data_IF_440068756647
#
_entry.id   IF_440068756647
#
_cell.length_a   1.000
_cell.length_b   1.000
_cell.length_c   1.000
_cell.angle_alpha   90.00
_cell.angle_beta   90.00
_cell.angle_gamma   90.00
#
_symmetry.space_group_name_H-M   'P 1'
#
loop_
_entity.id
_entity.type
_entity.pdbx_description
1 polymer ?
#
# COMPACT_ATOMS: atom_id res chain seq x y z
N UNK A 1 -14.96 -1.13 41.19
CA UNK A 1 -16.03 -0.89 39.72
C UNK A 1 -15.62 0.44 39.04
N UNK A 2 -14.88 1.33 39.20
CA UNK A 2 -14.55 2.28 38.14
C UNK A 2 -13.24 1.64 37.41
N UNK A 3 -12.15 1.57 38.09
CA UNK A 3 -11.46 0.66 37.45
C UNK A 3 -11.25 -0.14 36.42
N UNK A 4 -12.10 -1.49 36.31
CA UNK A 4 -12.86 -2.05 35.33
C UNK A 4 -13.95 -1.45 33.87
N UNK A 5 -14.26 -0.13 34.90
CA UNK A 5 -15.02 0.15 33.90
C UNK A 5 -13.62 0.69 33.19
N UNK A 6 -12.92 1.55 33.70
CA UNK A 6 -11.61 1.99 32.48
C UNK A 6 -10.75 1.49 31.53
N UNK A 7 -10.48 0.07 31.95
CA UNK A 7 -9.77 -0.82 30.94
C UNK A 7 -10.84 -1.37 30.03
N UNK A 8 -11.77 -1.70 30.24
CA UNK A 8 -12.82 -1.73 29.53
C UNK A 8 -13.20 -0.88 28.09
N UNK A 9 -13.32 0.52 28.64
CA UNK A 9 -13.23 1.75 27.46
C UNK A 9 -12.19 1.53 26.58
N UNK A 10 -10.89 1.89 27.67
CA UNK A 10 -9.61 1.86 26.64
C UNK A 10 -9.44 0.36 25.37
N UNK A 11 -9.92 -0.87 25.96
CA UNK A 11 -9.86 -2.03 25.43
C UNK A 11 -10.41 -1.83 24.24
N UNK A 12 -11.85 -1.25 24.11
CA UNK A 12 -12.90 -1.22 23.06
C UNK A 12 -12.29 0.27 22.06
N UNK A 13 -11.50 1.29 22.53
CA UNK A 13 -11.24 2.29 21.59
C UNK A 13 -10.22 1.44 20.82
N UNK A 14 -8.80 1.01 21.63
CA UNK A 14 -8.07 0.15 21.09
C UNK A 14 -8.75 -1.01 20.13
N UNK A 15 -9.45 -1.50 20.25
CA UNK A 15 -10.31 -1.86 19.16
C UNK A 15 -10.74 -1.37 18.11
N UNK A 16 -11.68 -0.45 18.43
CA UNK A 16 -12.05 0.78 16.81
C UNK A 16 -10.62 1.26 16.21
N UNK A 17 -9.55 1.81 17.13
CA UNK A 17 -8.50 2.03 16.46
C UNK A 17 -7.87 0.84 15.54
N UNK A 18 -7.74 -0.58 15.79
CA UNK A 18 -6.87 -1.15 14.97
C UNK A 18 -8.52 -2.03 14.26
N UNK A 19 -9.78 -1.88 14.00
CA UNK A 19 -9.96 -2.06 12.60
C UNK A 19 -10.39 -0.91 12.04
N UNK A 20 -10.10 0.50 12.42
CA UNK A 20 -10.20 1.56 11.10
C UNK A 20 -8.59 1.54 10.58
N UNK A 21 -7.98 1.00 11.33
CA UNK A 21 -6.61 0.64 10.86
C UNK A 21 -6.55 -0.24 9.68
N UNK A 22 -7.10 -1.42 9.85
CA UNK A 22 -7.45 -2.43 9.04
C UNK A 22 -8.11 -1.92 7.70
N UNK A 23 -9.39 -1.31 7.98
CA UNK A 23 -10.39 -1.17 7.60
C UNK A 23 -10.25 0.10 6.04
N UNK A 24 -9.16 0.62 6.66
CA UNK A 24 -8.71 1.59 5.53
C UNK A 24 -7.54 1.47 4.48
N UNK A 25 -7.37 0.14 4.51
CA UNK A 25 -6.45 -0.29 3.39
C UNK A 25 -6.75 -1.33 2.66
N UNK A 26 -8.09 -1.86 2.61
CA UNK A 26 -9.23 -2.70 1.95
C UNK A 26 -9.84 -1.97 1.46
N UNK A 27 -9.75 -0.94 1.99
CA UNK A 27 -10.96 0.34 1.09
C UNK A 27 -9.93 1.17 -0.26
N UNK A 28 -8.92 1.49 0.37
CA UNK A 28 -7.66 2.03 -0.72
C UNK A 28 -7.93 1.08 -1.82
N UNK A 29 -7.42 -0.19 -1.40
CA UNK A 29 -7.76 -1.50 -2.31
C UNK A 29 -8.85 -1.71 -2.92
N UNK A 30 -10.16 -1.31 -2.71
CA UNK A 30 -10.86 -1.77 -3.26
C UNK A 30 -11.06 -0.78 -4.00
N UNK A 31 -10.95 0.86 -3.77
CA UNK A 31 -11.11 1.89 -5.29
C UNK A 31 -10.24 1.71 -6.12
N UNK A 32 -9.02 1.01 -5.85
CA UNK A 32 -7.51 1.23 -6.74
C UNK A 32 -8.21 -0.39 -7.53
N UNK A 33 -8.97 -1.13 -7.57
CA UNK A 33 -9.42 -1.80 -8.29
C UNK A 33 -10.55 -1.80 -8.94
N UNK A 34 -11.75 -0.98 -8.56
CA UNK A 34 -12.58 -0.71 -9.16
C UNK A 34 -12.25 0.59 -9.93
N UNK A 35 -11.50 1.81 -10.32
CA UNK A 35 -11.43 3.75 -10.68
C UNK A 35 -10.25 3.31 -10.71
N UNK A 36 -9.65 2.31 -10.49
CA UNK A 36 -7.86 3.25 -10.48
C UNK A 36 -6.89 3.16 -12.11
N UNK A 37 -6.66 4.24 -12.23
CA UNK A 37 -5.73 4.50 -13.50
C UNK A 37 -4.78 3.71 -13.48
N UNK A 38 -3.84 3.25 -14.57
CA UNK A 38 -2.74 2.46 -15.04
C UNK A 38 -1.70 3.75 -15.10
N UNK A 39 -0.41 4.01 -15.22
CA UNK A 39 0.33 4.51 -15.53
C UNK A 39 1.75 3.86 -15.12
N UNK A 40 2.76 4.64 -16.00
CA UNK A 40 3.76 4.36 -15.80
C UNK A 40 5.23 5.02 -15.19
N UNK A 41 5.11 4.67 -14.00
CA UNK A 41 6.33 5.07 -13.35
C UNK A 41 7.56 4.88 -13.70
N UNK A 42 8.41 4.84 -12.78
CA UNK A 42 10.01 4.67 -12.50
C UNK A 42 10.70 4.25 -11.35
N UNK A 43 11.51 3.61 -10.82
CA UNK A 43 11.93 3.24 -9.53
C UNK A 43 13.04 4.35 -9.74
N UNK A 44 13.11 4.78 -8.49
CA UNK A 44 13.86 6.09 -8.15
C UNK A 44 14.73 5.84 -7.70
N UNK A 45 14.62 4.52 -6.38
CA UNK A 45 15.47 3.71 -5.45
C UNK A 45 15.39 2.96 -5.04
N UNK A 46 15.82 1.33 -5.21
CA UNK A 46 15.42 0.34 -4.30
C UNK A 46 16.49 -0.39 -3.27
N UNK A 47 16.33 0.02 -1.80
CA UNK A 47 17.30 0.15 -0.73
C UNK A 47 16.53 -1.44 -0.05
N UNK A 48 17.67 -1.82 1.10
CA UNK A 48 17.68 -3.27 2.07
C UNK A 48 18.23 -2.07 3.30
N UNK A 49 16.74 -1.51 3.92
CA UNK A 49 17.20 -1.18 5.63
C UNK A 49 16.86 -2.52 6.35
N UNK A 50 18.24 -2.43 7.29
CA UNK A 50 17.73 -3.02 8.75
C UNK A 50 17.22 -2.05 9.43
N UNK A 51 16.03 -2.89 9.83
CA UNK A 51 14.69 -1.71 11.34
C UNK A 51 15.52 -2.87 12.07
N UNK A 52 16.17 -3.93 12.23
CA UNK A 52 16.72 -4.83 13.61
C UNK A 52 17.96 -6.01 13.39
N UNK A 53 18.10 -5.91 14.65
CA UNK A 53 19.07 -6.83 14.59
C UNK A 53 18.95 -8.35 13.72
N UNK A 54 17.18 -8.68 13.38
CA UNK A 54 16.82 -9.95 13.07
C UNK A 54 15.99 -9.76 11.71
N UNK A 55 15.41 -8.26 11.38
CA UNK A 55 14.45 -7.88 10.81
C UNK A 55 15.41 -6.98 9.73
N UNK A 56 15.16 -7.04 8.22
CA UNK A 56 15.62 -5.97 7.07
C UNK A 56 13.99 -5.76 6.67
N UNK A 57 13.91 -4.65 6.22
CA UNK A 57 12.97 -4.16 5.30
C UNK A 57 13.46 -3.88 3.79
N UNK A 58 12.93 -4.01 2.86
CA UNK A 58 12.98 -3.80 1.45
C UNK A 58 12.27 -2.94 0.88
N UNK A 59 12.45 -1.57 0.77
CA UNK A 59 11.93 -0.68 0.57
C UNK A 59 12.87 -0.30 -1.45
N UNK A 60 11.26 -0.09 -1.35
CA UNK A 60 11.18 0.27 -3.32
C UNK A 60 10.58 1.82 -3.04
N UNK A 61 11.40 2.63 -3.45
CA UNK A 61 10.92 4.13 -3.82
C UNK A 61 11.04 4.27 -5.09
N UNK A 62 9.70 4.74 -5.68
CA UNK A 62 9.15 5.19 -7.43
C UNK A 62 8.64 6.30 -7.38
N UNK A 63 8.28 7.30 -8.84
CA UNK A 63 7.99 8.42 -9.45
C UNK A 63 6.73 7.96 -10.00
N UNK A 64 5.82 8.41 -10.54
CA UNK A 64 4.73 8.55 -11.63
C UNK A 64 4.25 9.61 -11.36
N UNK A 65 3.90 10.30 -12.87
CA UNK A 65 3.41 11.45 -13.24
C UNK A 65 1.50 11.61 -13.52
N UNK A 66 0.90 12.04 -12.73
CA UNK A 66 -0.41 12.00 -12.53
C UNK A 66 -0.94 12.52 -14.34
N UNK A 67 -2.75 12.20 -14.24
CA UNK A 67 -2.94 12.86 -15.52
C UNK A 67 -2.95 14.23 -15.25
N UNK A 68 -3.30 14.68 -14.07
CA UNK A 68 -2.91 16.47 -14.02
C UNK A 68 -1.61 16.94 -14.20
N UNK A 69 -0.62 16.11 -15.15
CA UNK A 69 0.52 16.43 -14.76
C UNK A 69 1.47 16.40 -13.39
N UNK A 70 0.93 16.53 -12.38
CA UNK A 70 1.89 16.50 -11.17
C UNK A 70 2.29 15.01 -11.26
N UNK A 71 4.13 15.56 -10.57
CA UNK A 71 4.61 13.84 -10.27
C UNK A 71 4.54 13.91 -8.84
N UNK A 72 4.43 12.61 -8.67
CA UNK A 72 4.52 11.82 -6.99
C UNK A 72 5.47 10.79 -6.64
N UNK A 73 6.59 11.04 -5.39
CA UNK A 73 7.33 10.19 -5.29
C UNK A 73 6.64 9.42 -4.32
N UNK A 74 6.57 8.03 -4.24
CA UNK A 74 6.23 6.86 -3.40
C UNK A 74 7.39 6.32 -2.72
N UNK A 75 7.60 5.67 -1.42
CA UNK A 75 8.30 4.55 -0.78
C UNK A 75 7.36 3.38 -0.57
N UNK A 76 7.29 2.35 -0.61
CA UNK A 76 6.50 1.13 -0.12
C UNK A 76 7.70 0.13 0.24
N UNK A 77 7.12 -0.89 1.11
CA UNK A 77 7.39 -2.00 1.41
C UNK A 77 7.47 -3.37 0.28
N UNK A 78 8.39 -3.76 -0.26
CA UNK A 78 8.58 -4.82 -1.16
C UNK A 78 8.27 -6.43 -0.56
N UNK A 79 8.29 -7.58 -0.78
CA UNK A 79 8.66 -8.26 -0.11
C UNK A 79 9.89 -9.22 -0.60
N UNK A 80 10.80 -9.33 -0.12
CA UNK A 80 12.25 -10.16 -0.19
C UNK A 80 12.50 -10.38 -1.74
N UNK A 81 11.48 -11.66 -2.24
CA UNK A 81 11.62 -12.22 -2.81
C UNK A 81 11.15 -11.36 -4.65
N UNK A 82 10.28 -10.19 -4.28
CA UNK A 82 10.25 -9.09 -5.20
C UNK A 82 11.14 -8.04 -5.65
N UNK A 83 11.64 -8.09 -4.42
CA UNK A 83 12.97 -6.70 -4.18
C UNK A 83 14.25 -6.71 -5.32
N UNK A 84 14.77 -7.97 -5.67
CA UNK A 84 15.27 -8.23 -6.68
C UNK A 84 15.18 -7.92 -7.87
N UNK A 85 13.50 -7.52 -8.23
CA UNK A 85 13.27 -7.60 -9.37
C UNK A 85 13.09 -6.01 -10.16
N UNK A 86 13.64 -5.62 -9.03
CA UNK A 86 13.57 -3.52 -8.87
C UNK A 86 14.92 -3.08 -9.05
N UNK A 87 15.17 -2.29 -10.10
CA UNK A 87 16.37 -1.83 -10.42
C UNK A 87 15.98 0.03 -10.80
N UNK A 88 17.31 0.62 -10.08
CA UNK A 88 17.09 1.96 -10.33
C UNK A 88 16.64 2.35 -11.74
N UNK A 89 15.97 3.23 -12.18
CA UNK A 89 15.17 3.99 -13.71
C UNK A 89 14.54 2.60 -13.90
N UNK A 90 14.36 1.70 -13.45
CA UNK A 90 13.49 0.95 -14.03
C UNK A 90 11.75 1.29 -14.50
N UNK A 91 11.25 1.25 -15.19
CA UNK A 91 10.05 1.50 -15.44
C UNK A 91 8.88 0.59 -14.89
N UNK A 92 7.70 1.10 -14.22
CA UNK A 92 6.75 -0.07 -13.56
C UNK A 92 5.45 0.35 -13.69
N UNK A 93 4.78 0.03 -13.56
CA UNK A 93 2.91 -0.12 -13.86
C UNK A 93 2.55 0.23 -12.56
N UNK A 94 2.04 1.67 -12.25
CA UNK A 94 1.41 2.21 -11.11
C UNK A 94 0.05 2.39 -11.50
N UNK A 95 -0.87 2.08 -10.59
CA UNK A 95 -1.99 1.80 -10.35
C UNK A 95 -2.59 3.40 -9.07
N UNK A 96 -2.99 4.40 -9.55
CA UNK A 96 -3.37 5.56 -8.58
C UNK A 96 -4.83 5.83 -8.86
N UNK A 97 -5.32 6.27 -7.94
CA UNK A 97 -7.06 6.92 -7.95
C UNK A 97 -6.89 8.44 -8.68
N UNK A 98 -7.48 8.43 -9.73
CA UNK A 98 -7.25 9.94 -10.25
C UNK A 98 -8.20 10.73 -9.23
N UNK A 99 -8.79 10.62 -8.15
CA UNK A 99 -9.66 11.56 -7.80
C UNK A 99 -8.63 11.83 -5.89
N UNK A 100 -7.99 11.03 -5.88
CA UNK A 100 -7.24 10.95 -5.11
C UNK A 100 -5.74 10.27 -5.17
N UNK A 101 -4.59 10.94 -5.73
CA UNK A 101 -3.49 10.30 -6.36
C UNK A 101 -2.42 9.96 -5.30
N UNK A 102 -2.20 9.88 -3.70
CA UNK A 102 -1.77 10.05 -2.48
C UNK A 102 -2.41 7.92 -2.42
N UNK A 103 -3.97 7.43 -2.76
CA UNK A 103 -3.80 6.25 -3.28
C UNK A 103 -3.28 5.80 -4.69
N UNK A 104 -2.36 5.12 -4.57
CA UNK A 104 -1.43 4.42 -5.25
C UNK A 104 -0.81 3.12 -4.81
N UNK A 105 -0.34 1.87 -5.62
CA UNK A 105 -0.09 0.83 -5.50
C UNK A 105 0.69 -0.01 -7.40
N UNK A 106 1.34 -0.67 -6.83
CA UNK A 106 2.40 -1.66 -7.87
C UNK A 106 0.98 -2.21 -8.43
N UNK A 107 1.46 -2.03 -9.94
CA UNK A 107 0.02 -3.23 -10.51
C UNK A 107 0.20 -3.92 -10.27
N UNK A 108 0.65 -5.02 -10.19
CA UNK A 108 0.76 -6.39 -9.35
C UNK A 108 -0.10 -6.60 -8.71
N UNK A 109 0.62 -5.61 -7.40
CA UNK A 109 -0.13 -6.16 -6.03
C UNK A 109 -1.81 -5.33 -6.28
N UNK A 110 -2.33 -4.61 -7.06
CA UNK A 110 -3.85 -4.51 -7.52
C UNK A 110 -4.19 -5.58 -8.37
N UNK A 111 -3.47 -6.49 -9.39
CA UNK A 111 -4.20 -7.56 -10.09
C UNK A 111 -3.69 -8.49 -9.04
N UNK A 112 -3.42 -8.63 -7.90
CA UNK A 112 -3.37 -10.17 -7.38
C UNK A 112 -4.74 -9.73 -6.27
N UNK A 113 -4.91 -8.58 -6.04
CA UNK A 113 -6.30 -8.52 -5.14
C UNK A 113 -7.66 -8.15 -6.25
N UNK A 114 -7.62 -7.78 -7.25
CA UNK A 114 -8.34 -8.61 -8.47
C UNK A 114 -8.45 -10.04 -8.66
N UNK A 115 -7.36 -10.67 -9.20
CA UNK A 115 -8.28 -12.13 -8.89
C UNK A 115 -8.80 -12.59 -7.59
N UNK A 116 -8.27 -12.01 -6.73
CA UNK A 116 -8.75 -12.40 -5.05
C UNK A 116 -10.51 -12.06 -4.76
N UNK A 117 -10.61 -10.96 -5.46
CA UNK A 117 -12.13 -10.41 -5.30
C UNK A 117 -13.25 -11.35 -6.52
N UNK A 118 -12.32 -11.40 -7.59
CA UNK A 118 -12.99 -12.54 -8.59
C UNK A 118 -13.35 -13.65 -8.02
N UNK A 119 -12.77 -14.12 -7.26
CA UNK A 119 -12.69 -15.64 -6.92
C UNK A 119 -13.81 -16.17 -5.26
N UNK A 120 -13.82 -14.72 -5.02
CA UNK A 120 -14.87 -14.91 -3.87
C UNK A 120 -16.65 -14.91 -4.22
N UNK A 121 -17.13 -16.05 -4.40
CA UNK A 121 -18.73 -15.56 -4.85
C UNK A 121 -19.46 -14.84 -3.99
N UNK A 122 -20.10 -14.02 -4.62
CA UNK A 122 -21.07 -12.57 -3.92
C UNK A 122 -22.32 -13.51 -3.23
#
# INVERSE_FOLDING_TARGET
>A
MAEMLLIIVLIVIGLIFAWRRLTRRGRQMAMLVSRGTVVTGQVVKAERKRLSRTHDAFMLRYSFVSSGGIEYEREIEVMPKDFDNYEKGQAIDVVYDPAAPEVNMLKDAVDVARKAMNRMPA
#
